data_IF_987393219256
#
_entry.id   IF_987393219256
#
_cell.length_a   1.000
_cell.length_b   1.000
_cell.length_c   1.000
_cell.angle_alpha   90.00
_cell.angle_beta   90.00
_cell.angle_gamma   90.00
#
_symmetry.space_group_name_H-M   'P 1'
#
loop_
_entity.id
_entity.type
_entity.pdbx_description
1 polymer ?
#
# COMPACT_ATOMS: atom_id res chain seq x y z
N UNK A 1 -11.12 -24.51 17.34
CA UNK A 1 -10.90 -23.37 17.03
C UNK A 1 -12.21 -23.02 15.92
N UNK A 2 -13.17 -21.76 16.31
CA UNK A 2 -13.73 -22.10 15.33
C UNK A 2 -12.65 -20.76 14.26
N UNK A 3 -13.49 -21.00 13.12
CA UNK A 3 -12.20 -20.31 12.38
C UNK A 3 -13.48 -18.83 11.98
N UNK A 4 -12.26 -17.34 12.02
CA UNK A 4 -12.77 -16.24 11.93
C UNK A 4 -13.87 -16.23 10.58
N UNK A 5 -15.04 -15.90 10.81
CA UNK A 5 -15.78 -15.63 9.50
C UNK A 5 -15.33 -14.12 8.90
N UNK A 6 -15.19 -13.94 7.89
CA UNK A 6 -14.34 -12.75 6.77
C UNK A 6 -15.75 -11.60 7.22
N UNK A 7 -15.46 -10.50 7.32
CA UNK A 7 -16.60 -10.06 7.23
C UNK A 7 -17.59 -9.66 6.29
N UNK A 8 -18.97 -9.45 5.75
CA UNK A 8 -19.59 -9.40 4.40
C UNK A 8 -19.00 -7.79 3.68
N UNK A 9 -19.04 -8.22 2.51
CA UNK A 9 -18.87 -7.20 1.75
C UNK A 9 -19.97 -6.86 1.30
N UNK A 10 -20.33 -5.73 1.22
CA UNK A 10 -22.03 -5.44 0.29
C UNK A 10 -21.36 -4.53 -0.95
N UNK A 11 -22.16 -5.09 -1.91
CA UNK A 11 -22.27 -3.64 -3.13
C UNK A 11 -23.33 -3.57 -3.47
N UNK A 12 -23.38 -2.49 -3.63
CA UNK A 12 -24.53 -1.82 -4.51
C UNK A 12 -24.54 -2.33 -6.27
N UNK A 13 -25.70 -2.39 -6.82
CA UNK A 13 -25.45 -3.06 -8.63
C UNK A 13 -24.60 -2.11 -8.98
N UNK A 14 -25.00 -0.40 -8.90
CA UNK A 14 -23.79 0.19 -9.55
C UNK A 14 -22.27 -0.06 -9.12
N UNK A 15 -21.85 -0.22 -7.74
CA UNK A 15 -20.71 -0.26 -7.78
C UNK A 15 -20.22 -1.86 -8.06
N UNK A 16 -21.29 -3.25 -8.44
CA UNK A 16 -21.04 -4.06 -8.45
C UNK A 16 -20.74 -3.87 -10.08
N UNK A 17 -21.39 -3.53 -11.09
CA UNK A 17 -21.27 -3.00 -12.49
C UNK A 17 -20.16 -2.41 -12.51
N UNK A 18 -19.78 -1.43 -11.84
CA UNK A 18 -18.58 -0.57 -12.05
C UNK A 18 -16.97 -1.57 -11.44
N UNK A 19 -16.61 -2.20 -10.86
CA UNK A 19 -16.18 -3.45 -10.36
C UNK A 19 -16.06 -4.38 -11.33
N UNK A 20 -17.00 -5.39 -11.74
CA UNK A 20 -17.05 -5.78 -12.94
C UNK A 20 -16.03 -5.37 -14.43
N UNK A 21 -16.33 -4.02 -14.82
CA UNK A 21 -16.24 -3.23 -15.71
C UNK A 21 -14.37 -2.71 -15.85
N UNK A 22 -13.77 -2.37 -14.56
CA UNK A 22 -13.19 -2.27 -13.84
C UNK A 22 -12.18 -3.53 -13.82
N UNK A 23 -12.75 -5.03 -13.66
CA UNK A 23 -11.69 -5.95 -13.64
C UNK A 23 -11.39 -6.45 -14.94
N UNK A 24 -12.00 -6.32 -16.00
CA UNK A 24 -11.97 -6.38 -17.51
C UNK A 24 -11.24 -5.46 -18.15
N UNK A 25 -11.02 -3.96 -17.77
CA UNK A 25 -10.49 -3.10 -18.27
C UNK A 25 -8.76 -2.58 -18.44
N UNK A 26 -9.00 -2.73 -17.12
CA UNK A 26 -8.01 -2.27 -16.16
C UNK A 26 -6.34 -3.12 -16.38
N UNK A 27 -5.54 -2.43 -15.69
CA UNK A 27 -4.33 -2.86 -15.35
C UNK A 27 -4.37 -4.25 -14.55
N UNK A 28 -3.44 -5.18 -14.92
CA UNK A 28 -3.69 -6.84 -14.14
C UNK A 28 -3.59 -6.41 -12.48
N UNK A 29 -2.91 -5.40 -12.18
CA UNK A 29 -2.82 -5.35 -10.76
C UNK A 29 -4.38 -4.86 -10.02
N UNK A 30 -4.76 -3.99 -10.75
CA UNK A 30 -5.94 -3.25 -10.50
C UNK A 30 -7.34 -4.46 -10.63
N UNK A 31 -7.29 -4.71 -11.84
CA UNK A 31 -7.82 -5.98 -12.03
C UNK A 31 -8.34 -7.00 -10.65
N UNK A 32 -6.96 -7.22 -10.46
CA UNK A 32 -6.88 -8.06 -9.37
C UNK A 32 -7.53 -7.90 -7.90
N UNK A 33 -7.02 -6.68 -8.09
CA UNK A 33 -7.92 -6.12 -6.65
C UNK A 33 -9.26 -6.31 -6.27
N UNK A 34 -9.63 -5.52 -7.87
CA UNK A 34 -11.79 -5.61 -7.84
C UNK A 34 -11.68 -6.94 -8.10
N UNK A 35 -11.04 -7.88 -8.57
CA UNK A 35 -11.75 -9.30 -8.27
C UNK A 35 -11.85 -9.58 -7.10
N UNK A 36 -10.70 -9.49 -5.90
CA UNK A 36 -10.77 -9.65 -4.92
C UNK A 36 -11.90 -9.10 -4.10
N UNK A 37 -12.50 -7.62 -4.20
CA UNK A 37 -13.93 -7.00 -3.56
C UNK A 37 -14.65 -8.02 -4.06
N UNK A 38 -15.14 -8.13 -5.56
CA UNK A 38 -16.48 -8.89 -6.14
C UNK A 38 -16.52 -10.25 -5.52
N UNK A 39 -15.53 -11.52 -5.35
CA UNK A 39 -15.79 -12.30 -4.71
C UNK A 39 -15.64 -12.17 -3.00
N UNK A 40 -15.73 -11.32 -2.13
CA UNK A 40 -15.75 -10.95 -1.24
C UNK A 40 -16.94 -10.82 -0.61
N UNK A 41 -17.75 -10.08 -2.00
CA UNK A 41 -18.95 -9.88 -1.96
C UNK A 41 -20.16 -10.87 -2.02
N UNK A 42 -19.97 -11.77 -3.04
CA UNK A 42 -20.53 -13.15 -3.43
C UNK A 42 -20.02 -13.87 -1.92
N UNK A 43 -19.86 -13.38 -0.77
CA UNK A 43 -19.61 -14.01 0.67
C UNK A 43 -18.10 -15.45 0.59
N UNK A 44 -17.48 -15.16 -0.26
CA UNK A 44 -16.53 -15.95 -0.04
C UNK A 44 -15.46 -15.78 0.84
N UNK A 45 -14.61 -17.28 1.40
CA UNK A 45 -13.91 -16.68 2.22
C UNK A 45 -12.50 -16.49 2.04
N UNK A 46 -11.64 -15.13 2.92
CA UNK A 46 -10.57 -15.06 2.13
C UNK A 46 -9.55 -16.09 1.72
N UNK A 47 -9.62 -17.34 2.18
CA UNK A 47 -8.76 -18.58 1.45
C UNK A 47 -9.41 -19.06 0.18
N UNK A 48 -10.88 -18.99 0.19
CA UNK A 48 -11.22 -19.32 -1.19
C UNK A 48 -10.71 -18.51 -2.40
N UNK A 49 -11.09 -16.86 -2.06
CA UNK A 49 -10.60 -16.10 -3.01
C UNK A 49 -9.12 -15.72 -3.36
N UNK A 50 -8.46 -16.41 -2.39
CA UNK A 50 -6.56 -16.75 -2.40
C UNK A 50 -6.46 -17.90 -4.19
N UNK A 51 -7.17 -18.20 -3.30
CA UNK A 51 -7.21 -20.31 -4.54
C UNK A 51 -7.55 -19.64 -6.19
N UNK A 52 -8.62 -18.62 -5.92
CA UNK A 52 -9.78 -17.98 -7.28
C UNK A 52 -8.25 -17.24 -7.89
N UNK A 53 -7.82 -16.30 -7.26
CA UNK A 53 -6.85 -15.00 -7.86
C UNK A 53 -5.53 -15.19 -7.50
N UNK A 54 -5.03 -16.50 -7.06
CA UNK A 54 -3.55 -16.79 -7.24
C UNK A 54 -2.71 -15.73 -6.35
N UNK A 55 -3.74 -14.62 -5.36
CA UNK A 55 -2.87 -13.71 -4.64
C UNK A 55 -2.62 -14.40 -3.10
N UNK A 56 -2.12 -13.88 -2.05
CA UNK A 56 -2.04 -13.76 -0.87
C UNK A 56 -2.56 -13.60 -0.02
N UNK A 57 -2.76 -14.36 1.02
CA UNK A 57 -4.09 -14.25 2.07
C UNK A 57 -4.14 -12.68 2.78
N UNK A 58 -2.65 -12.04 3.04
CA UNK A 58 -2.89 -10.86 3.26
C UNK A 58 -2.79 -9.72 2.62
N UNK A 59 -3.20 -10.30 0.67
CA UNK A 59 -3.22 -8.92 -0.17
C UNK A 59 -4.85 -9.20 -0.04
N UNK A 60 -5.71 -10.62 -0.44
CA UNK A 60 -7.00 -10.50 0.15
C UNK A 60 -7.70 -9.84 1.31
N UNK A 61 -6.87 -10.14 2.62
CA UNK A 61 -7.79 -9.31 3.91
C UNK A 61 -7.39 -7.77 3.51
N UNK A 62 -5.80 -7.74 3.44
CA UNK A 62 -5.91 -6.14 3.42
C UNK A 62 -6.91 -5.28 2.49
N UNK A 63 -7.27 -5.80 1.29
CA UNK A 63 -8.16 -5.11 0.29
C UNK A 63 -9.51 -5.44 1.09
N UNK A 64 -9.82 -6.35 1.29
CA UNK A 64 -11.39 -6.55 1.80
C UNK A 64 -11.06 -5.37 2.95
N UNK A 65 -10.44 -5.62 3.95
CA UNK A 65 -10.58 -4.51 4.87
C UNK A 65 -10.44 -2.96 4.87
N UNK A 66 -9.76 -2.65 3.52
CA UNK A 66 -9.62 -1.64 3.51
C UNK A 66 -11.08 -1.19 2.36
N UNK A 67 -11.75 -1.89 1.61
CA UNK A 67 -12.87 -1.42 1.18
C UNK A 67 -14.56 -1.45 2.17
N UNK A 68 -14.03 -2.19 3.28
CA UNK A 68 -15.31 -1.76 4.30
C UNK A 68 -14.88 -0.83 5.00
N UNK A 69 -13.93 -0.15 5.23
CA UNK A 69 -13.67 0.53 5.68
C UNK A 69 -13.45 1.93 4.80
N UNK A 70 -13.85 2.16 3.39
CA UNK A 70 -14.34 3.28 2.52
C UNK A 70 -15.54 3.84 2.22
N UNK A 71 -15.44 4.57 1.91
CA UNK A 71 -17.04 5.30 1.63
C UNK A 71 -16.36 6.71 0.28
N UNK A 72 -17.37 5.64 -0.28
CA UNK A 72 -16.90 6.13 -2.25
C UNK A 72 -18.81 7.42 -2.24
N UNK A 73 -18.20 9.06 -2.97
CA UNK A 73 -19.14 9.38 -2.68
C UNK A 73 -18.81 10.40 -3.75
N UNK A 74 -20.38 10.20 -4.82
CA UNK A 74 -19.41 10.53 -6.15
C UNK A 74 -21.42 11.20 -6.56
N UNK A 75 -21.57 11.77 -8.05
CA UNK A 75 -23.00 12.72 -8.31
C UNK A 75 -23.44 11.69 -9.40
N UNK A 76 -22.06 11.32 -10.23
CA UNK A 76 -22.47 10.28 -11.18
C UNK A 76 -21.73 8.84 -11.54
N UNK A 77 -22.54 8.14 -12.08
CA UNK A 77 -21.87 6.76 -12.04
C UNK A 77 -20.23 7.07 -12.58
N UNK A 78 -20.23 7.49 -13.50
CA UNK A 78 -18.38 7.87 -14.18
C UNK A 78 -17.78 8.78 -13.10
N UNK A 79 -18.21 9.32 -12.30
CA UNK A 79 -16.87 10.03 -11.28
C UNK A 79 -16.93 8.65 -9.95
N UNK A 80 -17.97 7.89 -9.72
CA UNK A 80 -18.07 7.13 -9.13
C UNK A 80 -17.17 5.82 -9.51
N UNK A 81 -16.97 5.91 -10.54
CA UNK A 81 -15.96 4.67 -11.38
C UNK A 81 -14.92 5.42 -10.77
N UNK A 82 -14.27 6.14 -11.17
CA UNK A 82 -13.00 7.13 -11.60
C UNK A 82 -12.44 6.92 -9.64
N UNK A 83 -13.74 7.47 -8.99
CA UNK A 83 -13.01 7.08 -7.56
C UNK A 83 -12.66 5.82 -7.15
N UNK A 84 -13.55 4.84 -7.58
CA UNK A 84 -12.58 3.14 -7.34
C UNK A 84 -12.06 3.05 -7.77
N UNK A 85 -11.75 3.78 -9.33
CA UNK A 85 -10.25 3.02 -9.45
C UNK A 85 -8.90 3.72 -8.61
N UNK A 86 -9.65 5.15 -8.98
CA UNK A 86 -8.18 5.62 -8.12
C UNK A 86 -7.88 5.22 -6.66
N UNK A 87 -8.97 4.51 -5.87
CA UNK A 87 -8.94 3.67 -4.70
C UNK A 87 -8.44 2.19 -4.68
N UNK A 88 -8.42 1.74 -5.70
CA UNK A 88 -7.86 0.05 -6.06
C UNK A 88 -6.60 0.27 -7.05
N UNK A 89 -6.26 2.00 -7.44
CA UNK A 89 -4.60 1.96 -7.55
C UNK A 89 -3.63 2.42 -6.84
N UNK A 90 -4.39 2.64 -5.94
CA UNK A 90 -3.53 3.49 -4.56
C UNK A 90 -2.91 2.23 -3.82
N UNK A 91 -1.69 2.87 -3.95
CA UNK A 91 0.01 1.95 -3.61
C UNK A 91 -0.37 1.55 -2.42
N UNK A 92 -0.37 0.49 -1.72
CA UNK A 92 0.01 -0.18 -0.77
C UNK A 92 1.36 0.84 0.12
N UNK A 93 1.38 1.69 0.43
CA UNK A 93 2.51 2.22 1.50
C UNK A 93 2.07 2.24 2.95
N UNK A 94 2.38 0.91 3.12
CA UNK A 94 1.95 0.95 4.63
C UNK A 94 2.71 2.08 5.12
N UNK A 95 1.80 2.56 6.05
CA UNK A 95 2.13 3.99 6.77
C UNK A 95 3.24 4.29 7.16
N UNK A 96 3.75 4.93 6.16
CA UNK A 96 5.19 5.43 6.56
C UNK A 96 5.82 5.72 8.00
N UNK A 97 6.42 4.90 8.65
CA UNK A 97 6.43 5.47 10.54
C UNK A 97 7.08 6.77 10.33
N UNK A 98 7.48 7.42 9.54
CA UNK A 98 7.82 8.53 9.26
C UNK A 98 7.06 9.48 8.50
N UNK A 99 6.44 10.76 8.61
CA UNK A 99 5.85 11.67 8.06
C UNK A 99 6.98 11.65 6.56
N UNK A 100 6.36 12.83 5.98
CA UNK A 100 6.93 13.02 4.73
C UNK A 100 8.23 14.19 4.76
N UNK A 101 7.84 14.90 5.86
CA UNK A 101 8.47 15.83 6.41
C UNK A 101 10.09 14.99 7.23
N UNK A 102 9.69 14.13 7.71
CA UNK A 102 10.62 13.55 8.87
C UNK A 102 11.70 12.52 7.33
N UNK A 103 10.72 11.76 6.70
CA UNK A 103 11.16 11.09 5.40
C UNK A 103 12.55 12.48 4.76
N UNK A 104 12.13 13.44 4.07
CA UNK A 104 12.87 14.41 3.69
C UNK A 104 14.55 14.97 4.26
N UNK A 105 14.64 14.80 5.51
CA UNK A 105 15.09 15.31 6.71
C UNK A 105 16.27 14.02 7.14
N UNK A 106 15.17 12.73 7.32
CA UNK A 106 16.52 11.60 7.33
C UNK A 106 17.04 11.02 5.46
N UNK A 107 16.42 11.64 4.48
CA UNK A 107 17.13 11.95 3.27
C UNK A 107 18.48 12.63 3.33
N UNK A 108 18.17 14.04 3.52
CA UNK A 108 19.26 15.04 4.05
C UNK A 108 20.48 14.42 4.84
N UNK A 109 20.05 13.97 5.84
CA UNK A 109 21.32 12.85 6.90
C UNK A 109 21.88 11.93 5.74
N UNK A 110 21.33 11.58 5.06
CA UNK A 110 22.30 10.03 4.10
C UNK A 110 23.08 10.78 3.19
N UNK A 111 22.68 12.30 2.50
CA UNK A 111 23.64 13.15 1.63
C UNK A 111 24.94 13.89 2.42
N UNK A 112 25.22 13.86 3.35
CA UNK A 112 25.96 15.01 4.45
C UNK A 112 27.55 14.39 4.46
N UNK A 113 27.46 12.90 3.80
CA UNK A 113 29.07 12.10 4.14
C UNK A 113 29.29 11.47 2.59
N UNK A 114 30.85 11.44 2.15
CA UNK A 114 31.37 10.57 1.53
C UNK A 114 31.64 9.71 2.11
N UNK A 115 31.71 9.25 3.53
CA UNK A 115 32.60 8.16 4.22
C UNK A 115 32.43 6.84 3.34
N UNK A 116 33.67 6.15 3.55
CA UNK A 116 33.40 4.96 3.45
C UNK A 116 32.83 4.05 4.45
N UNK A 117 31.75 3.63 3.97
CA UNK A 117 31.09 2.70 5.39
C UNK A 117 31.48 1.21 5.03
N UNK A 118 31.96 0.47 6.30
CA UNK A 118 32.32 -0.86 6.47
C UNK A 118 31.08 -1.45 5.64
N UNK A 119 29.55 -1.30 5.54
CA UNK A 119 28.66 -2.21 5.13
C UNK A 119 27.65 -1.38 4.75
N UNK A 120 26.09 -1.30 4.18
CA UNK A 120 25.32 -0.76 3.64
C UNK A 120 24.09 -0.61 5.62
N UNK A 121 24.37 -1.65 5.92
CA UNK A 121 23.74 -1.52 7.55
C UNK A 121 24.55 -0.69 8.08
N UNK A 122 25.58 -1.02 8.45
CA UNK A 122 26.51 0.49 9.07
C UNK A 122 25.95 1.73 8.45
N UNK A 123 25.75 1.94 7.65
CA UNK A 123 25.48 3.72 7.13
C UNK A 123 24.28 3.70 7.53
N UNK A 124 23.38 2.76 7.26
CA UNK A 124 21.96 2.93 7.55
C UNK A 124 21.57 2.94 9.02
N UNK A 125 22.37 2.26 10.09
CA UNK A 125 22.56 2.56 11.61
C UNK A 125 22.74 3.76 11.74
N UNK A 126 23.91 4.47 11.24
CA UNK A 126 24.51 5.38 11.86
C UNK A 126 22.88 6.72 11.27
N UNK A 127 22.55 6.43 10.26
CA UNK A 127 21.68 8.23 9.79
C UNK A 127 19.90 7.58 10.83
N UNK A 128 19.95 6.49 11.22
CA UNK A 128 19.13 6.03 12.11
C UNK A 128 19.32 6.53 13.32
N UNK A 129 20.57 6.20 14.12
CA UNK A 129 21.07 7.30 15.23
C UNK A 129 20.88 8.68 15.40
N UNK A 130 21.56 9.46 14.58
CA UNK A 130 21.61 10.40 13.95
C UNK A 130 20.10 10.73 13.94
N UNK A 131 19.09 10.85 12.84
CA UNK A 131 17.46 11.04 12.58
C UNK A 131 16.69 10.71 14.67
N UNK A 132 16.87 10.20 15.31
CA UNK A 132 16.74 9.98 16.28
C UNK A 132 17.11 11.15 17.65
N UNK A 133 18.67 11.26 17.54
CA UNK A 133 19.23 12.26 17.98
C UNK A 133 19.06 13.36 18.15
N UNK A 134 18.95 13.86 16.52
CA UNK A 134 17.97 15.27 16.77
C UNK A 134 16.39 15.29 16.04
N UNK A 135 15.46 14.58 17.28
CA UNK A 135 14.54 14.05 16.92
C UNK A 135 13.52 14.61 16.32
N UNK A 136 14.36 13.91 14.65
CA UNK A 136 13.10 14.06 13.73
C UNK A 136 12.50 12.80 13.29
N UNK A 137 12.53 11.74 14.19
CA UNK A 137 11.80 10.72 14.68
C UNK A 137 11.92 10.06 15.76
N UNK A 138 10.76 9.44 16.89
CA UNK A 138 10.77 8.61 17.61
C UNK A 138 12.14 7.73 17.89
N UNK A 139 11.93 6.81 16.99
CA UNK A 139 12.09 5.78 16.59
C UNK A 139 12.15 5.08 15.16
N UNK A 140 13.44 4.64 14.95
CA UNK A 140 13.56 4.08 13.28
C UNK A 140 14.72 2.94 13.25
N UNK A 141 14.33 2.33 12.43
CA UNK A 141 14.89 1.01 12.49
C UNK A 141 15.97 1.05 11.18
N UNK A 142 17.37 0.33 11.22
CA UNK A 142 17.70 0.93 9.88
C UNK A 142 17.65 0.34 8.83
N UNK A 143 16.70 -0.70 8.95
CA UNK A 143 16.17 -1.46 7.71
C UNK A 143 15.17 -0.50 7.20
N UNK A 144 14.52 0.23 7.86
CA UNK A 144 13.37 0.84 7.29
C UNK A 144 14.30 2.59 6.91
N UNK A 145 15.42 3.02 7.49
CA UNK A 145 16.26 3.88 6.54
C UNK A 145 16.72 3.24 5.21
N UNK A 146 17.41 1.96 4.91
CA UNK A 146 17.79 1.00 4.33
C UNK A 146 16.63 1.27 2.97
N UNK A 147 15.10 1.48 3.26
CA UNK A 147 14.04 1.08 2.09
C UNK A 147 14.17 2.57 1.94
N UNK A 148 13.76 3.50 2.67
CA UNK A 148 13.60 4.82 2.13
C UNK A 148 14.94 5.27 1.08
N UNK A 149 15.53 5.11 1.15
CA UNK A 149 17.08 5.23 0.20
C UNK A 149 16.66 4.53 -0.70
N UNK A 150 16.74 3.70 -0.97
CA UNK A 150 16.08 2.57 -2.21
C UNK A 150 14.95 3.34 -2.80
N UNK A 151 13.61 3.60 -2.44
CA UNK A 151 12.96 4.06 -2.88
C UNK A 151 13.14 6.06 -3.31
N UNK A 152 13.77 6.32 -2.47
CA UNK A 152 14.55 7.55 -3.35
C UNK A 152 15.13 7.78 -4.61
N UNK A 153 16.26 6.75 -4.46
CA UNK A 153 16.92 6.34 -5.42
C UNK A 153 16.48 5.52 -7.13
N UNK A 154 15.37 5.46 -6.66
CA UNK A 154 13.93 4.87 -7.18
C UNK A 154 13.49 5.96 -8.13
N UNK A 155 13.12 6.58 -7.70
CA UNK A 155 12.12 8.01 -7.82
C UNK A 155 12.93 9.10 -8.40
N UNK A 156 14.35 9.04 -8.61
CA UNK A 156 15.20 10.26 -9.12
C UNK A 156 15.63 9.14 -10.48
N UNK A 157 15.65 7.93 -10.37
CA UNK A 157 16.36 7.07 -11.77
C UNK A 157 15.09 7.01 -12.72
N UNK A 158 13.47 7.34 -12.23
CA UNK A 158 12.70 7.57 -12.82
C UNK A 158 11.84 9.11 -13.31
N UNK A 159 12.92 9.83 -12.49
CA UNK A 159 12.33 11.38 -12.92
C UNK A 159 13.83 12.03 -14.07
N UNK A 160 14.43 11.10 -14.44
CA UNK A 160 15.99 11.61 -14.56
C UNK A 160 15.85 10.90 -16.80
#
# INVERSE_FOLDING_TARGET
>A
MPVPKAPPVELDEVEKKLLESIAETEEEYISRRALVILEAAKGESNTNICKKTGTSFHHVSTWRKKWLNATFIAQTEEELREVIKQFLESKDGRPRKCKQVEVAKIIEISTWNERSYRSRHAKNELIASEAVRRGIVSEISPRSVGRLLEQYQKEIAASS
#
